data_IF_815135096535
#
_entry.id   IF_815135096535
#
_cell.length_a   1.000
_cell.length_b   1.000
_cell.length_c   1.000
_cell.angle_alpha   90.00
_cell.angle_beta   90.00
_cell.angle_gamma   90.00
#
_symmetry.space_group_name_H-M   'P 1'
#
loop_
_entity.id
_entity.type
_entity.pdbx_description
1 polymer ?
#
# COMPACT_ATOMS: atom_id res chain seq x y z
N UNK A 1 15.04 1.55 11.70
CA UNK A 1 14.02 1.10 10.86
C UNK A 1 13.99 0.72 9.84
N UNK A 2 13.07 -0.19 9.34
CA UNK A 2 13.59 -0.67 8.08
C UNK A 2 13.16 0.02 7.01
N UNK A 3 13.67 0.76 6.08
CA UNK A 3 13.65 1.66 5.40
C UNK A 3 12.32 1.32 4.42
N UNK A 4 12.02 -0.15 4.17
CA UNK A 4 10.33 -0.76 3.37
C UNK A 4 9.38 -0.09 4.36
N UNK A 5 9.39 -0.10 5.80
CA UNK A 5 8.61 -0.03 7.03
C UNK A 5 8.03 1.48 7.06
N UNK A 6 9.10 2.42 6.42
CA UNK A 6 8.88 3.90 6.98
C UNK A 6 8.20 4.16 5.61
N UNK A 7 8.27 3.80 4.93
CA UNK A 7 7.28 3.74 3.19
C UNK A 7 6.26 3.25 3.40
N UNK A 8 6.12 1.89 4.27
CA UNK A 8 4.86 1.20 4.68
C UNK A 8 3.39 2.16 4.94
N UNK A 9 4.61 2.42 6.09
CA UNK A 9 3.53 3.44 7.05
C UNK A 9 2.87 5.12 6.38
N UNK A 10 3.74 5.20 6.03
CA UNK A 10 3.15 6.57 4.93
C UNK A 10 1.96 6.02 3.77
N UNK A 11 2.06 4.52 3.43
CA UNK A 11 1.07 4.71 2.70
C UNK A 11 -0.27 4.08 3.44
N UNK A 12 -0.23 3.22 4.60
CA UNK A 12 -1.24 3.33 5.45
C UNK A 12 -1.79 4.32 6.20
N UNK A 13 -1.02 5.44 6.35
CA UNK A 13 -1.86 6.61 7.37
C UNK A 13 -2.21 7.30 5.78
N UNK A 14 -2.25 7.43 4.70
CA UNK A 14 -3.16 7.84 3.77
C UNK A 14 -4.67 7.31 3.30
N UNK A 15 -4.27 5.76 3.85
CA UNK A 15 -5.31 5.07 3.77
C UNK A 15 -6.25 5.45 4.77
N UNK A 16 -5.83 5.30 6.01
CA UNK A 16 -6.21 6.22 7.71
C UNK A 16 -7.25 6.94 7.52
N UNK A 17 -6.81 8.22 6.65
CA UNK A 17 -7.38 9.61 6.52
C UNK A 17 -8.03 9.60 5.28
N UNK A 18 -8.53 8.99 4.38
CA UNK A 18 -9.44 8.60 3.78
C UNK A 18 -8.82 9.51 2.42
N UNK A 19 -7.71 9.88 2.14
CA UNK A 19 -6.50 10.13 1.33
C UNK A 19 -6.40 9.05 0.12
N UNK A 20 -7.43 8.27 -0.34
CA UNK A 20 -7.40 7.33 -1.32
C UNK A 20 -6.58 7.46 -2.35
N UNK A 21 -6.70 8.21 -3.13
CA UNK A 21 -5.89 8.27 -4.23
C UNK A 21 -4.54 8.95 -3.95
N UNK A 22 -3.75 9.77 -2.86
CA UNK A 22 -2.52 9.26 -2.38
C UNK A 22 -2.47 7.73 -2.36
N UNK A 23 -3.04 6.90 -1.45
CA UNK A 23 -2.34 5.85 -0.53
C UNK A 23 -2.70 4.86 -2.21
N UNK A 24 -3.20 4.82 -2.88
CA UNK A 24 -2.75 4.24 -4.67
C UNK A 24 -2.24 4.74 -5.40
N UNK A 25 -1.61 5.57 -5.55
CA UNK A 25 -0.29 6.45 -5.69
C UNK A 25 0.97 5.71 -4.94
N UNK A 26 0.83 6.13 -3.92
CA UNK A 26 2.19 5.53 -3.10
C UNK A 26 2.21 3.81 -3.35
N UNK A 27 1.26 3.27 -3.18
CA UNK A 27 1.13 1.72 -3.23
C UNK A 27 1.75 1.73 -4.53
N UNK A 28 1.54 1.32 -5.47
CA UNK A 28 2.04 2.03 -7.11
C UNK A 28 2.83 1.91 -7.52
N UNK A 29 3.75 2.79 -6.71
CA UNK A 29 5.10 3.03 -6.65
C UNK A 29 6.08 1.90 -5.86
N UNK A 30 5.79 1.68 -4.46
CA UNK A 30 6.14 0.15 -3.88
C UNK A 30 6.19 -0.58 -4.70
N UNK A 31 5.07 -1.06 -5.45
CA UNK A 31 4.48 -2.34 -5.79
C UNK A 31 5.74 -2.44 -7.48
N UNK A 32 6.42 -1.26 -7.88
CA UNK A 32 7.32 -1.35 -8.59
C UNK A 32 8.60 -1.27 -8.99
N UNK A 33 9.01 -1.38 -6.93
CA UNK A 33 10.15 -1.51 -6.18
C UNK A 33 10.66 -3.19 -6.53
N UNK A 34 11.33 -3.22 -7.25
CA UNK A 34 11.81 -5.07 -7.56
C UNK A 34 12.30 -5.75 -6.18
N UNK A 35 13.18 -4.34 -4.90
CA UNK A 35 13.60 -4.77 -3.95
C UNK A 35 12.81 -5.11 -2.70
N UNK A 36 11.56 -4.94 -2.89
CA UNK A 36 10.64 -4.53 -1.88
C UNK A 36 9.86 -6.14 -1.32
N UNK A 37 10.10 -6.38 -0.31
CA UNK A 37 9.83 -7.62 0.14
C UNK A 37 8.34 -7.79 -0.03
N UNK A 38 8.45 -8.96 -0.17
CA UNK A 38 6.78 -9.44 -0.79
C UNK A 38 5.55 -9.34 -0.04
N UNK A 39 5.58 -9.36 0.86
CA UNK A 39 4.32 -9.37 2.35
C UNK A 39 4.12 -7.91 1.87
N UNK A 40 5.45 -6.93 2.01
CA UNK A 40 4.96 -5.60 1.89
C UNK A 40 4.09 -5.20 0.34
N UNK A 41 4.92 -5.81 -0.87
CA UNK A 41 3.73 -6.10 -2.00
C UNK A 41 2.21 -6.20 -1.78
N UNK A 42 2.33 -7.01 -1.39
CA UNK A 42 0.87 -7.97 -0.92
C UNK A 42 0.25 -7.60 -0.24
N UNK A 43 0.18 -6.39 0.73
CA UNK A 43 -0.37 -5.67 1.81
C UNK A 43 -0.68 -4.20 0.92
N UNK A 44 0.92 -3.85 -0.02
CA UNK A 44 -0.02 -2.37 -0.72
C UNK A 44 -1.27 -2.77 -1.76
N UNK A 45 -0.76 -4.31 -2.21
CA UNK A 45 -1.90 -4.92 -3.44
C UNK A 45 -3.21 -4.70 -2.88
N UNK A 46 -3.61 -5.39 -1.68
CA UNK A 46 -4.30 -4.89 -0.77
C UNK A 46 -4.98 -3.85 -0.46
N UNK A 47 -4.45 -3.19 -0.08
CA UNK A 47 -4.58 -1.55 0.34
C UNK A 47 -5.28 -0.32 -1.33
N UNK A 48 -4.29 -0.58 -2.53
CA UNK A 48 -4.98 -0.26 -3.53
C UNK A 48 -6.22 -0.86 -3.71
N UNK A 49 -7.06 -2.02 -4.10
CA UNK A 49 -8.08 -2.85 -4.18
C UNK A 49 -9.08 -2.44 -3.12
N UNK A 50 -8.67 -2.07 -1.40
CA UNK A 50 -9.65 -1.90 -0.99
C UNK A 50 -9.98 0.20 -1.10
N UNK A 51 -8.95 0.99 -1.31
CA UNK A 51 -8.73 2.45 -1.47
C UNK A 51 -9.22 2.74 -3.26
N UNK A 52 -9.94 1.73 -3.99
CA UNK A 52 -9.91 1.56 -5.47
C UNK A 52 -12.04 2.05 -5.32
N UNK A 53 -12.31 3.61 -5.63
CA UNK A 53 -13.37 3.32 -6.43
C UNK A 53 -14.17 2.18 -7.73
N UNK A 54 -13.19 2.29 -8.50
CA UNK A 54 -13.20 1.30 -9.94
C UNK A 54 -13.30 0.02 -9.19
N UNK A 55 -14.34 -0.91 -9.19
CA UNK A 55 -14.40 -2.42 -9.50
C UNK A 55 -13.72 -3.45 -10.11
N UNK A 56 -13.30 -3.17 -11.21
CA UNK A 56 -12.58 -4.09 -11.70
C UNK A 56 -11.39 -3.32 -11.88
N UNK A 57 -10.83 -2.12 -10.88
CA UNK A 57 -9.24 -1.89 -10.38
C UNK A 57 -8.91 -2.35 -9.82
N UNK A 58 -10.42 -2.77 -8.33
CA UNK A 58 -10.00 -3.64 -7.03
C UNK A 58 -9.99 -4.75 -7.14
N UNK A 59 -10.66 -5.48 -8.46
CA UNK A 59 -10.34 -6.91 -8.68
C UNK A 59 -9.49 -7.28 -9.58
N UNK A 60 -8.77 -6.76 -9.73
CA UNK A 60 -7.44 -6.46 -10.63
C UNK A 60 -6.34 -6.64 -9.87
N UNK A 61 -6.04 -5.68 -8.72
CA UNK A 61 -5.27 -5.45 -7.73
C UNK A 61 -5.34 -6.41 -6.46
N UNK A 62 -6.60 -7.09 -5.98
CA UNK A 62 -7.34 -8.15 -5.59
C UNK A 62 -6.47 -9.54 -5.91
N UNK A 63 -6.12 -9.60 -7.55
CA UNK A 63 -6.02 -10.76 -8.23
C UNK A 63 -4.17 -10.89 -8.32
N UNK A 64 -4.05 -9.72 -7.90
CA UNK A 64 -2.58 -9.25 -8.39
C UNK A 64 -1.58 -10.09 -7.05
N UNK A 65 -2.70 -9.38 -5.99
CA UNK A 65 -2.15 -9.78 -4.82
C UNK A 65 -2.52 -11.02 -4.53
N UNK A 66 -3.38 -11.98 -4.75
CA UNK A 66 -3.43 -13.15 -4.28
C UNK A 66 -2.49 -13.96 -5.62
N UNK A 67 -1.60 -13.49 -7.09
CA UNK A 67 -0.75 -13.83 -7.09
C UNK A 67 0.21 -13.95 -6.77
N UNK A 68 0.92 -12.74 -5.95
CA UNK A 68 1.95 -12.87 -5.11
C UNK A 68 1.86 -13.30 -4.21
N UNK A 69 0.71 -13.64 -3.00
CA UNK A 69 1.08 -14.74 -2.02
C UNK A 69 0.72 -15.81 -2.67
N UNK A 70 0.72 -16.74 -3.20
CA UNK A 70 0.57 -17.89 -3.93
C UNK A 70 2.53 -18.20 -4.51
N UNK A 71 3.05 -17.19 -4.97
CA UNK A 71 4.33 -17.18 -5.91
C UNK A 71 5.33 -16.99 -4.20
N UNK A 72 4.92 -16.61 -3.25
CA UNK A 72 5.56 -16.34 -2.09
C UNK A 72 5.62 -17.71 -0.84
N UNK A 73 4.46 -17.95 -0.60
CA UNK A 73 3.70 -19.03 -0.42
C UNK A 73 4.70 -21.05 -0.83
N UNK A 74 4.73 -20.51 -2.00
CA UNK A 74 5.27 -21.60 -3.03
C UNK A 74 6.81 -21.76 -2.54
N UNK A 75 6.87 -20.90 -2.46
CA UNK A 75 8.79 -20.99 -2.07
C UNK A 75 9.33 -21.11 -0.61
N UNK A 76 8.28 -20.96 0.44
CA UNK A 76 8.53 -21.30 1.40
C UNK A 76 8.38 -23.02 2.08
N UNK A 77 9.43 -23.07 3.29
CA UNK A 77 8.82 -24.46 4.21
C UNK A 77 7.99 -24.28 5.13
N UNK A 78 7.64 -23.27 5.26
CA UNK A 78 7.18 -23.10 6.33
C UNK A 78 5.94 -21.48 6.05
N UNK A 79 5.01 -21.02 6.40
CA UNK A 79 4.16 -20.12 6.19
C UNK A 79 4.11 -19.25 7.27
N UNK A 80 4.78 -17.85 7.18
CA UNK A 80 4.49 -17.13 8.56
C UNK A 80 3.32 -16.82 8.84
N UNK A 81 3.11 -16.14 10.40
CA UNK A 81 1.41 -16.03 10.69
C UNK A 81 1.09 -14.62 9.84
N UNK A 82 1.73 -13.79 9.85
CA UNK A 82 1.97 -12.75 8.58
C UNK A 82 1.22 -12.88 7.47
N UNK A 83 1.75 -13.74 7.23
CA UNK A 83 1.57 -14.35 5.50
C UNK A 83 -0.10 -14.86 5.56
N UNK A 84 -0.52 -15.88 6.39
CA UNK A 84 -1.72 -16.32 6.84
C UNK A 84 -2.69 -15.32 6.88
N UNK A 85 -2.48 -13.93 7.77
CA UNK A 85 -3.36 -12.84 8.41
C UNK A 85 -3.82 -12.34 7.16
N UNK A 86 -2.79 -12.56 5.72
CA UNK A 86 -2.88 -11.44 4.44
C UNK A 86 -3.75 -12.55 3.46
N UNK A 87 -3.46 -13.81 4.00
CA UNK A 87 -4.24 -14.49 3.08
C UNK A 87 -6.32 -14.52 3.25
N UNK A 88 -6.15 -14.11 5.01
CA UNK A 88 -7.37 -14.26 5.50
C UNK A 88 -7.95 -12.74 5.16
N UNK A 89 -7.52 -11.79 4.81
CA UNK A 89 -7.55 -10.40 4.15
C UNK A 89 -7.85 -10.33 3.03
N UNK A 90 -6.86 -11.53 1.90
CA UNK A 90 -7.60 -11.71 0.68
C UNK A 90 -8.83 -12.21 0.30
N UNK A 91 -9.53 -13.35 1.60
CA UNK A 91 -10.16 -14.43 1.29
C UNK A 91 -11.22 -13.19 1.69
N UNK A 92 -10.98 -11.95 2.85
CA UNK A 92 -12.09 -10.92 3.17
C UNK A 92 -13.08 -10.10 2.40
N UNK A 93 -11.51 -10.10 1.11
CA UNK A 93 -11.97 -9.41 -0.21
C UNK A 93 -12.41 -9.37 -0.73
N UNK A 94 -12.21 -11.35 -0.85
CA UNK A 94 -13.02 -11.92 -1.94
C UNK A 94 -14.50 -10.84 -2.44
N UNK A 95 -15.03 -10.99 -3.81
CA UNK A 95 -16.16 -9.91 -4.17
C UNK A 95 -17.50 -10.42 -3.04
N UNK A 96 -17.72 -9.50 -2.66
CA UNK A 96 -19.31 -9.27 -1.85
C UNK A 96 -19.74 -9.37 -3.66
N UNK A 97 -20.40 -10.72 -3.35
CA UNK A 97 -20.79 -10.90 -4.57
C UNK A 97 -22.66 -10.83 -4.90
N UNK A 98 -22.74 -9.84 -3.98
CA UNK A 98 -24.08 -9.13 -4.23
C UNK A 98 -24.26 -7.37 -3.87
N UNK A 99 -24.35 -6.95 -5.11
CA UNK A 99 -24.07 -5.20 -4.85
C UNK A 99 -25.40 -4.42 -3.48
N UNK A 100 -24.85 -4.71 -2.53
CA UNK A 100 -26.05 -4.56 -1.25
C UNK A 100 -25.10 -3.98 -0.24
N UNK A 101 -24.06 -4.20 0.04
CA UNK A 101 -23.77 -4.22 1.74
C UNK A 101 -22.34 -3.31 1.76
N UNK A 102 -22.00 -2.78 0.60
CA UNK A 102 -20.96 -1.68 1.18
C UNK A 102 -20.87 -0.36 1.88
N UNK A 103 -22.12 -0.65 2.45
CA UNK A 103 -22.26 -0.13 4.02
C UNK A 103 -21.78 -0.13 4.95
N UNK A 104 -21.14 -1.96 4.72
CA UNK A 104 -20.62 -2.86 6.22
C UNK A 104 -19.37 -2.99 6.08
N UNK A 105 -18.52 -2.89 5.27
CA UNK A 105 -16.88 -2.56 5.82
C UNK A 105 -16.73 -1.66 6.23
N UNK A 106 -17.16 -1.50 7.11
CA UNK A 106 -16.10 -0.81 8.46
C UNK A 106 -15.66 -1.40 9.05
N UNK A 107 -14.81 -2.20 8.57
CA UNK A 107 -13.98 -2.86 9.52
C UNK A 107 -12.83 -2.14 9.71
N UNK A 108 -11.89 -1.32 10.51
CA UNK A 108 -10.41 -0.54 10.31
C UNK A 108 -10.01 -1.65 10.40
N UNK A 109 -8.57 -1.50 9.84
CA UNK A 109 -7.55 -2.61 9.71
C UNK A 109 -6.67 -2.19 10.83
N UNK A 110 -7.01 -3.12 11.67
CA UNK A 110 -6.38 -3.24 13.10
C UNK A 110 -5.91 -1.98 13.80
N UNK A 111 -6.86 -1.19 14.65
CA UNK A 111 -5.98 -0.13 15.12
C UNK A 111 -4.63 -0.04 15.68
N UNK A 112 -3.38 0.09 15.40
CA UNK A 112 -2.81 0.68 16.24
C UNK A 112 -2.48 1.84 16.20
N UNK A 113 -2.58 2.71 17.22
CA UNK A 113 -3.23 3.81 17.66
C UNK A 113 -1.44 4.48 17.94
N UNK A 114 -1.43 5.19 16.57
CA UNK A 114 0.00 6.14 16.90
C UNK A 114 -0.78 7.31 16.24
N UNK A 115 -1.29 8.82 17.15
CA UNK A 115 -1.78 9.42 16.28
C UNK A 115 -0.73 10.44 16.15
N UNK A 116 0.09 10.85 14.96
CA UNK A 116 1.13 11.89 14.50
C UNK A 116 0.49 12.93 13.75
N UNK A 117 0.06 14.02 14.49
CA UNK A 117 -0.13 15.04 13.69
C UNK A 117 0.90 15.79 12.50
N UNK A 118 -0.02 15.30 11.51
CA UNK A 118 1.06 15.38 10.11
C UNK A 118 0.71 16.43 8.85
N UNK A 119 -0.47 17.21 8.70
CA UNK A 119 -0.62 18.19 8.00
C UNK A 119 0.37 18.72 7.57
N UNK A 120 1.65 19.22 7.76
CA UNK A 120 2.35 19.94 6.87
C UNK A 120 3.54 18.94 6.31
N UNK A 121 3.25 17.41 6.38
CA UNK A 121 4.68 16.63 6.09
C UNK A 121 3.73 16.16 4.72
N UNK A 122 2.39 15.65 4.50
CA UNK A 122 1.43 15.80 3.27
C UNK A 122 1.69 16.61 2.35
N UNK A 123 1.76 18.17 2.22
CA UNK A 123 1.45 19.34 1.34
C UNK A 123 3.21 19.19 0.88
N UNK A 124 4.28 18.69 1.59
CA UNK A 124 6.13 18.64 1.13
C UNK A 124 5.73 17.37 0.42
N UNK A 125 5.17 16.21 0.74
CA UNK A 125 5.52 14.65 0.15
C UNK A 125 4.65 14.79 -1.42
N UNK A 126 3.53 15.96 -1.41
CA UNK A 126 2.86 15.83 -2.53
C UNK A 126 3.75 16.93 -3.78
N UNK A 127 4.60 18.01 -3.31
CA UNK A 127 5.18 18.62 -3.91
C UNK A 127 6.66 18.01 -4.95
N UNK A 128 7.34 17.43 -4.00
CA UNK A 128 7.89 16.36 -4.12
C UNK A 128 7.74 15.45 -5.41
N UNK A 129 6.41 14.80 -5.15
CA UNK A 129 5.92 13.53 -6.31
C UNK A 129 5.79 14.51 -7.61
N UNK A 130 5.14 15.62 -7.49
CA UNK A 130 5.12 16.45 -9.00
C UNK A 130 6.32 17.11 -9.75
N UNK A 131 7.33 16.78 -8.98
CA UNK A 131 8.90 17.35 -9.29
C UNK A 131 9.45 16.01 -9.99
N UNK A 132 9.35 14.67 -9.29
CA UNK A 132 9.73 13.27 -9.63
C UNK A 132 8.86 13.25 -10.96
N UNK A 133 7.46 13.15 -11.38
CA UNK A 133 6.53 12.97 -12.02
C UNK A 133 7.32 13.98 -13.59
N UNK A 134 7.71 15.23 -12.92
CA UNK A 134 8.14 15.77 -14.05
C UNK A 134 9.60 15.51 -14.64
N UNK A 135 10.53 14.88 -14.34
CA UNK A 135 11.83 14.32 -14.20
C UNK A 135 11.53 12.50 -14.52
N UNK A 136 11.41 12.27 -15.64
CA UNK A 136 10.69 10.90 -16.23
C UNK A 136 12.39 10.35 -16.59
N UNK A 137 13.30 10.65 -16.23
CA UNK A 137 14.47 9.93 -16.23
C UNK A 137 15.34 10.25 -14.48
N UNK A 138 14.51 10.40 -13.51
CA UNK A 138 14.96 10.65 -12.02
C UNK A 138 15.37 9.04 -11.44
N UNK A 139 16.59 8.81 -11.28
CA UNK A 139 16.93 7.42 -10.71
C UNK A 139 16.45 7.38 -9.47
N UNK A 140 16.21 6.00 -8.73
CA UNK A 140 15.99 5.89 -7.28
C UNK A 140 16.87 6.52 -6.36
N UNK A 141 18.22 6.83 -6.59
CA UNK A 141 18.84 7.87 -5.99
C UNK A 141 18.43 8.69 -5.81
N UNK A 142 18.35 9.40 -6.86
CA UNK A 142 18.12 10.91 -6.89
C UNK A 142 16.28 11.07 -5.85
N UNK A 143 15.47 9.91 -6.15
CA UNK A 143 14.22 9.89 -5.22
C UNK A 143 14.60 9.97 -3.70
N UNK A 144 15.62 9.02 -3.52
CA UNK A 144 16.55 8.51 -1.85
C UNK A 144 16.94 10.45 -1.69
N UNK A 145 17.70 10.64 -2.31
CA UNK A 145 18.36 12.05 -1.99
C UNK A 145 17.48 12.85 -1.27
N UNK A 146 16.45 13.27 -2.10
CA UNK A 146 15.16 14.29 -2.12
C UNK A 146 14.20 13.90 -0.94
N UNK A 147 13.90 12.44 -0.51
CA UNK A 147 13.49 11.91 0.65
C UNK A 147 14.39 12.21 2.25
N UNK A 148 15.80 12.11 1.90
CA UNK A 148 16.19 12.51 2.90
C UNK A 148 16.29 13.48 3.28
N UNK A 149 16.49 14.75 2.20
CA UNK A 149 16.77 16.22 2.85
C UNK A 149 15.67 16.72 3.35
N UNK A 150 14.25 15.86 3.47
CA UNK A 150 13.52 16.11 3.91
C UNK A 150 12.99 15.65 5.76
N UNK A 151 13.89 15.29 6.08
CA UNK A 151 13.95 15.12 7.28
C UNK A 151 14.60 15.92 8.24
N UNK A 152 13.66 16.76 8.67
CA UNK A 152 14.10 17.92 9.59
C UNK A 152 13.41 17.41 10.57
#
# INVERSE_FOLDING_TARGET
MDAYLVRYSKLEQAYVNGHYKECIRFAKLLIQDTEMPPIIIIKSLILISCASDDINESEEYRKAAETHWYKTTASMSEISEELLELRQDLDDLKPLTVYGELSQIKKPMRDEDEEIEGDSVWEAASKTLDEIEKAPNATIDDIKDLVDSLQI
#
